data_IF_102996005408
#
_entry.id   IF_102996005408
#
_cell.length_a   1.000
_cell.length_b   1.000
_cell.length_c   1.000
_cell.angle_alpha   90.00
_cell.angle_beta   90.00
_cell.angle_gamma   90.00
#
_symmetry.space_group_name_H-M   'P 1'
#
loop_
_entity.id
_entity.type
_entity.pdbx_description
1 polymer ?
#
# COMPACT_ATOMS: atom_id res chain seq x y z
N UNK A 1 -25.26 -36.23 9.42
CA UNK A 1 -23.99 -35.97 8.21
C UNK A 1 -23.36 -34.55 8.76
N UNK A 2 -22.81 -33.79 9.07
CA UNK A 2 -22.33 -33.03 8.92
C UNK A 2 -21.89 -32.39 7.83
N UNK A 3 -22.36 -31.49 6.91
CA UNK A 3 -22.18 -31.17 5.95
C UNK A 3 -20.93 -30.34 6.24
N UNK A 4 -20.03 -31.01 5.60
CA UNK A 4 -18.32 -30.17 5.95
C UNK A 4 -18.48 -28.62 4.73
N UNK A 5 -18.22 -27.55 5.04
CA UNK A 5 -18.59 -26.32 4.19
C UNK A 5 -17.58 -26.65 2.76
N UNK A 6 -17.63 -26.33 2.04
CA UNK A 6 -17.19 -26.64 0.32
C UNK A 6 -16.07 -25.78 0.41
N UNK A 7 -15.38 -24.98 1.46
CA UNK A 7 -14.54 -24.28 1.73
C UNK A 7 -13.15 -25.12 3.00
N UNK A 8 -13.73 -25.93 2.92
CA UNK A 8 -12.49 -26.95 3.91
C UNK A 8 -11.36 -27.71 2.98
N UNK A 9 -11.61 -27.47 1.68
CA UNK A 9 -10.73 -27.94 0.86
C UNK A 9 -10.24 -27.18 -0.16
N UNK A 10 -10.18 -25.46 -0.32
CA UNK A 10 -9.35 -24.76 -1.25
C UNK A 10 -7.92 -24.54 -0.54
N UNK A 11 -7.25 -23.92 -1.72
CA UNK A 11 -5.95 -23.50 -1.47
C UNK A 11 -6.42 -21.91 -0.56
N UNK A 12 -5.58 -21.24 0.35
CA UNK A 12 -5.21 -20.28 0.83
C UNK A 12 -5.50 -19.43 -0.40
N UNK A 13 -6.82 -18.15 0.45
CA UNK A 13 -6.61 -17.35 -0.13
C UNK A 13 -5.64 -16.28 0.10
N UNK A 14 -5.14 -16.04 -1.91
CA UNK A 14 -4.55 -14.43 -1.91
C UNK A 14 -4.98 -13.07 -0.97
N UNK A 15 -3.66 -13.05 0.36
CA UNK A 15 -3.48 -11.95 0.90
C UNK A 15 -2.70 -10.62 0.26
N UNK A 16 -2.28 -10.77 -0.95
CA UNK A 16 -1.36 -9.44 -1.16
C UNK A 16 -1.78 -8.27 -1.75
N UNK A 17 -1.74 -7.33 -1.94
CA UNK A 17 -2.68 -6.11 -2.38
C UNK A 17 -2.43 -6.05 -3.70
N UNK A 18 -1.40 -6.70 -4.75
CA UNK A 18 -0.90 -7.03 -5.94
C UNK A 18 -1.43 -8.18 -6.61
N UNK A 19 -2.36 -8.84 -5.86
CA UNK A 19 -2.95 -9.85 -6.43
C UNK A 19 -4.73 -9.12 -6.74
N UNK A 20 -4.56 -8.21 -5.73
CA UNK A 20 -6.44 -7.26 -6.09
C UNK A 20 -6.25 -6.10 -6.83
N UNK A 21 -4.80 -5.19 -7.07
CA UNK A 21 -5.15 -4.56 -7.63
C UNK A 21 -4.02 -5.04 -9.62
N UNK A 22 -3.10 -6.17 -9.45
CA UNK A 22 -2.75 -6.44 -10.46
C UNK A 22 -3.55 -7.77 -11.25
N UNK A 23 -4.46 -8.46 -10.79
CA UNK A 23 -5.30 -9.55 -10.95
C UNK A 23 -7.10 -9.34 -11.05
N UNK A 24 -7.14 -9.17 -9.82
CA UNK A 24 -8.89 -8.82 -9.75
C UNK A 24 -9.38 -7.84 -10.21
N UNK A 25 -8.61 -6.97 -9.98
CA UNK A 25 -9.49 -5.25 -10.33
C UNK A 25 -9.41 -5.27 -12.32
N UNK A 26 -8.31 -5.45 -12.50
CA UNK A 26 -8.64 -5.52 -14.05
C UNK A 26 -9.13 -6.59 -14.85
N UNK A 27 -9.91 -7.45 -13.92
CA UNK A 27 -10.90 -8.48 -14.82
C UNK A 27 -12.02 -7.76 -14.58
N UNK A 28 -12.38 -7.52 -13.24
CA UNK A 28 -13.50 -6.44 -13.23
C UNK A 28 -13.82 -5.68 -13.83
N UNK A 29 -12.88 -4.80 -13.66
CA UNK A 29 -12.85 -3.46 -14.75
C UNK A 29 -13.06 -3.50 -16.30
N UNK A 30 -12.43 -4.12 -16.85
CA UNK A 30 -12.26 -4.59 -18.45
C UNK A 30 -13.50 -5.74 -18.90
N UNK A 31 -14.30 -5.65 -17.73
CA UNK A 31 -15.35 -6.97 -18.60
C UNK A 31 -16.70 -6.38 -18.81
N UNK A 32 -16.75 -6.53 -20.17
CA UNK A 32 -18.01 -5.84 -20.78
C UNK A 32 -17.57 -4.56 -21.88
N UNK A 33 -16.21 -4.55 -22.05
CA UNK A 33 -15.72 -3.86 -22.81
C UNK A 33 -15.83 -2.26 -21.75
N UNK A 34 -15.15 -2.54 -20.64
CA UNK A 34 -14.80 -1.59 -19.67
C UNK A 34 -16.14 -0.88 -18.96
N UNK A 35 -17.85 -1.65 -19.37
CA UNK A 35 -18.86 -0.61 -18.68
C UNK A 35 -18.61 -0.81 -17.43
N UNK A 36 -18.18 -1.88 -16.57
CA UNK A 36 -18.22 -2.50 -15.36
C UNK A 36 -17.27 -0.95 -14.82
N UNK A 37 -15.83 -0.82 -15.09
CA UNK A 37 -15.21 0.43 -15.14
C UNK A 37 -15.86 1.96 -15.12
N UNK A 38 -16.65 1.94 -16.24
CA UNK A 38 -17.65 2.63 -16.52
C UNK A 38 -18.74 3.15 -14.99
N UNK A 39 -19.50 2.46 -14.54
CA UNK A 39 -19.92 2.52 -13.50
C UNK A 39 -19.39 2.29 -12.10
N UNK A 40 -18.17 1.84 -11.81
CA UNK A 40 -17.10 2.07 -10.75
C UNK A 40 -16.97 3.51 -10.39
N UNK A 41 -16.80 4.01 -12.09
CA UNK A 41 -16.23 5.54 -12.15
C UNK A 41 -17.50 6.84 -12.14
N UNK A 42 -18.39 6.24 -12.60
CA UNK A 42 -20.09 6.92 -12.66
C UNK A 42 -20.71 7.10 -11.40
N UNK A 43 -20.98 5.66 -11.05
CA UNK A 43 -22.02 5.64 -9.62
C UNK A 43 -21.25 5.77 -8.24
N UNK A 44 -19.76 5.60 -8.23
CA UNK A 44 -18.98 5.41 -6.68
C UNK A 44 -18.60 6.94 -6.44
N UNK A 45 -17.95 7.47 -7.41
CA UNK A 45 -17.36 8.64 -7.36
C UNK A 45 -17.65 9.90 -6.62
N UNK A 46 -17.54 10.57 -6.39
CA UNK A 46 -18.08 11.61 -5.16
C UNK A 46 -18.40 12.56 -6.56
N UNK A 47 -19.87 12.95 -6.84
CA UNK A 47 -20.39 13.63 -7.65
C UNK A 47 -20.14 15.31 -7.96
N UNK A 48 -18.86 15.90 -6.92
CA UNK A 48 -17.76 16.22 -7.48
C UNK A 48 -16.64 16.49 -8.69
N UNK A 49 -16.19 14.92 -8.54
CA UNK A 49 -15.63 14.46 -9.44
C UNK A 49 -16.73 14.16 -10.70
N UNK A 50 -16.55 15.45 -11.94
CA UNK A 50 -17.24 15.49 -13.29
C UNK A 50 -15.86 15.19 -13.92
N UNK A 51 -15.80 13.82 -14.34
CA UNK A 51 -15.10 13.21 -15.46
C UNK A 51 -15.71 12.93 -16.49
N UNK A 52 -16.27 14.08 -17.09
CA UNK A 52 -17.22 14.18 -18.32
C UNK A 52 -17.03 12.95 -19.37
N UNK A 53 -15.71 12.23 -19.82
CA UNK A 53 -15.35 10.88 -20.20
C UNK A 53 -16.16 9.93 -19.86
N UNK A 54 -16.59 9.43 -18.77
CA UNK A 54 -17.10 7.93 -18.15
C UNK A 54 -18.35 8.34 -18.26
N UNK A 55 -19.08 9.22 -18.44
CA UNK A 55 -20.68 9.79 -18.59
C UNK A 55 -21.13 8.98 -19.95
N UNK A 56 -20.64 8.82 -20.77
CA UNK A 56 -20.77 7.73 -21.83
C UNK A 56 -20.51 6.72 -22.16
N UNK A 57 -21.12 5.95 -23.09
CA UNK A 57 -20.48 4.46 -23.51
C UNK A 57 -18.80 4.88 -23.82
N UNK A 58 -17.95 4.19 -23.22
CA UNK A 58 -16.54 3.88 -24.17
C UNK A 58 -16.73 4.87 -25.63
N UNK A 59 -16.03 5.67 -25.36
CA UNK A 59 -16.25 6.60 -26.40
C UNK A 59 -15.60 6.48 -27.69
N UNK A 60 -16.01 6.02 -29.10
CA UNK A 60 -15.11 6.01 -30.32
C UNK A 60 -14.42 7.41 -30.60
N UNK A 61 -13.28 7.44 -30.30
CA UNK A 61 -12.59 8.99 -30.48
C UNK A 61 -11.04 8.75 -29.13
N UNK A 62 -11.75 7.52 -28.08
CA UNK A 62 -10.43 7.90 -26.95
C UNK A 62 -10.11 6.12 -26.68
N UNK A 63 -9.01 6.45 -26.19
CA UNK A 63 -7.63 5.26 -25.85
C UNK A 63 -7.55 5.44 -24.04
N UNK A 64 -7.65 3.93 -23.87
CA UNK A 64 -7.11 4.13 -22.31
C UNK A 64 -5.73 3.36 -21.95
N UNK A 65 -4.87 3.50 -21.27
CA UNK A 65 -3.96 2.85 -20.56
C UNK A 65 -4.07 2.57 -19.40
N UNK A 66 -3.81 1.37 -19.03
CA UNK A 66 -3.93 1.02 -17.57
C UNK A 66 -2.69 0.40 -16.59
N UNK A 67 -2.20 1.00 -16.18
CA UNK A 67 -1.02 0.34 -15.47
C UNK A 67 -1.68 -0.11 -13.87
N UNK A 68 -0.74 -1.21 -13.11
CA UNK A 68 -0.99 -2.19 -12.23
C UNK A 68 0.16 -2.39 -11.56
N UNK A 69 0.46 -2.13 -10.36
CA UNK A 69 1.94 -2.51 -9.13
C UNK A 69 3.10 -2.63 -10.01
N UNK A 70 3.24 -2.41 -11.17
CA UNK A 70 4.76 -2.63 -11.48
C UNK A 70 5.01 -1.01 -11.28
N UNK A 71 6.48 -0.63 -11.14
CA UNK A 71 7.13 0.79 -10.29
C UNK A 71 6.99 1.41 -11.50
N UNK A 72 5.92 2.04 -11.92
CA UNK A 72 6.06 3.03 -13.08
C UNK A 72 7.37 3.41 -13.96
N UNK A 73 8.25 3.35 -12.65
CA UNK A 73 9.98 3.70 -12.95
C UNK A 73 10.25 2.78 -13.27
N UNK A 74 9.92 1.17 -13.74
CA UNK A 74 10.27 -0.14 -14.20
C UNK A 74 9.97 0.04 -15.72
N UNK A 75 8.44 0.82 -15.76
CA UNK A 75 8.16 0.83 -16.96
C UNK A 75 8.86 1.80 -17.97
N UNK A 76 9.26 2.87 -17.72
CA UNK A 76 9.98 3.46 -18.67
C UNK A 76 11.35 3.26 -19.08
N UNK A 77 11.66 2.45 -20.08
CA UNK A 77 12.15 1.99 -20.75
C UNK A 77 13.34 2.87 -21.29
N UNK A 78 14.59 3.49 -20.89
CA UNK A 78 15.64 4.05 -21.49
C UNK A 78 15.15 4.71 -23.17
N UNK A 79 15.40 3.13 -23.52
CA UNK A 79 15.61 2.95 -25.03
C UNK A 79 14.57 2.75 -25.70
N UNK A 80 13.26 3.53 -25.72
CA UNK A 80 11.90 3.65 -25.89
C UNK A 80 11.99 5.24 -26.85
N UNK A 81 11.20 5.23 -28.23
CA UNK A 81 11.10 6.21 -28.68
C UNK A 81 10.65 7.57 -27.68
N UNK A 82 9.61 7.10 -26.43
CA UNK A 82 9.04 8.04 -25.69
C UNK A 82 9.96 8.69 -25.15
N UNK A 83 11.19 9.42 -24.98
CA UNK A 83 11.96 10.10 -24.14
C UNK A 83 10.81 11.29 -23.36
N UNK A 84 9.31 11.51 -23.83
CA UNK A 84 8.82 12.43 -22.85
C UNK A 84 9.01 12.01 -21.10
N UNK A 85 9.48 10.82 -20.54
CA UNK A 85 9.08 10.83 -19.50
C UNK A 85 10.81 10.74 -18.94
N UNK A 86 12.06 10.71 -19.79
CA UNK A 86 13.54 10.77 -19.09
C UNK A 86 13.84 11.02 -18.14
N UNK A 87 13.04 12.44 -17.74
CA UNK A 87 13.54 13.46 -16.98
C UNK A 87 12.13 14.24 -15.97
N UNK A 88 11.22 12.55 -15.49
CA UNK A 88 10.47 12.49 -14.54
C UNK A 88 11.48 12.39 -13.19
N UNK A 89 12.08 13.44 -12.28
CA UNK A 89 12.72 13.26 -11.03
C UNK A 89 11.76 12.73 -10.27
N UNK A 90 11.99 11.73 -10.38
CA UNK A 90 11.19 10.46 -9.06
C UNK A 90 12.63 10.58 -7.93
N UNK A 91 12.60 11.93 -7.45
CA UNK A 91 13.32 12.13 -6.38
C UNK A 91 12.95 11.80 -5.04
N UNK A 92 13.38 10.51 -4.33
CA UNK A 92 13.44 10.37 -3.29
C UNK A 92 12.43 8.83 -2.84
N UNK A 93 10.95 8.88 -3.11
CA UNK A 93 10.09 8.29 -2.78
C UNK A 93 10.02 7.17 -3.82
N UNK A 94 9.66 5.71 -3.49
CA UNK A 94 9.88 4.78 -4.18
C UNK A 94 8.01 4.20 -4.71
N UNK A 95 7.66 5.34 -3.58
CA UNK A 95 5.80 5.33 -3.68
C UNK A 95 4.96 5.49 -4.85
N UNK A 96 5.18 4.69 -5.39
CA UNK A 96 3.74 4.87 -6.46
C UNK A 96 2.46 4.57 -6.43
N UNK A 97 1.52 4.92 -6.81
CA UNK A 97 0.21 4.41 -7.14
C UNK A 97 -0.12 3.36 -7.53
N UNK A 98 -1.07 2.13 -7.01
CA UNK A 98 -1.14 1.10 -6.78
C UNK A 98 -1.53 0.22 -8.33
N UNK A 99 -2.51 1.79 -8.57
CA UNK A 99 -3.49 1.17 -10.18
C UNK A 99 -2.97 2.75 -11.05
N UNK A 100 -2.69 3.30 -12.05
CA UNK A 100 -2.84 4.00 -12.80
C UNK A 100 -3.84 4.20 -14.12
N UNK A 101 -4.78 4.74 -14.51
CA UNK A 101 -5.67 4.83 -15.69
C UNK A 101 -5.02 6.26 -15.83
N UNK A 102 -4.87 6.19 -17.43
CA UNK A 102 -4.61 7.30 -18.26
C UNK A 102 -5.53 7.49 -19.12
N UNK A 103 -6.07 8.47 -19.60
CA UNK A 103 -7.28 8.35 -20.56
C UNK A 103 -7.02 9.38 -21.48
N UNK A 104 -7.28 8.95 -23.14
CA UNK A 104 -6.94 10.29 -24.11
C UNK A 104 -7.43 10.20 -25.35
N UNK A 105 -7.72 10.98 -26.20
CA UNK A 105 -8.37 10.75 -27.18
C UNK A 105 -7.93 10.18 -28.18
N UNK A 106 -8.24 9.67 -29.42
CA UNK A 106 -6.95 9.20 -30.19
C UNK A 106 -7.28 9.94 -31.39
N UNK A 107 -7.68 11.20 -31.68
CA UNK A 107 -7.19 12.50 -32.82
C UNK A 107 -7.37 13.71 -32.03
N UNK A 108 -6.08 13.75 -31.72
CA UNK A 108 -5.79 15.07 -30.89
C UNK A 108 -5.75 16.71 -31.45
N UNK A 109 -6.49 16.31 -32.90
CA UNK A 109 -6.78 17.83 -33.79
C UNK A 109 -8.29 17.92 -33.75
N UNK A 110 -9.18 16.48 -33.60
CA UNK A 110 -10.87 16.64 -33.47
C UNK A 110 -11.05 17.00 -31.97
N UNK A 111 -10.57 16.82 -30.88
CA UNK A 111 -11.00 16.80 -29.65
C UNK A 111 -9.93 18.08 -28.97
N UNK A 112 -11.30 19.02 -28.53
CA UNK A 112 -10.63 19.96 -27.39
C UNK A 112 -10.74 19.57 -26.22
N UNK A 113 -10.76 18.30 -25.52
CA UNK A 113 -11.01 17.60 -24.89
C UNK A 113 -9.54 17.67 -24.39
N UNK A 114 -8.70 18.02 -22.99
CA UNK A 114 -7.52 17.28 -22.45
C UNK A 114 -7.71 15.46 -22.15
N UNK A 115 -6.89 14.84 -21.56
CA UNK A 115 -6.60 13.66 -21.40
C UNK A 115 -6.90 14.06 -19.96
N UNK A 116 -7.12 12.62 -18.97
CA UNK A 116 -7.42 12.25 -17.95
C UNK A 116 -6.71 11.27 -17.07
N UNK A 117 -5.88 11.72 -15.96
CA UNK A 117 -5.15 10.99 -15.54
C UNK A 117 -5.37 10.59 -13.96
N UNK A 118 -5.84 9.23 -13.67
CA UNK A 118 -6.44 8.92 -12.21
C UNK A 118 -5.38 7.93 -11.88
N UNK A 119 -4.82 8.11 -10.58
CA UNK A 119 -4.49 7.22 -9.65
C UNK A 119 -4.86 6.99 -8.73
N UNK A 120 -5.09 5.62 -8.33
CA UNK A 120 -5.22 5.14 -7.13
C UNK A 120 -4.75 4.71 -6.49
N UNK A 121 -4.92 4.57 -4.81
CA UNK A 121 -4.07 3.73 -3.86
C UNK A 121 -4.92 2.70 -3.41
N UNK A 122 -4.81 1.70 -3.75
CA UNK A 122 -5.42 0.45 -2.81
C UNK A 122 -4.65 0.18 -1.56
N UNK A 123 -5.75 -0.22 -0.72
CA UNK A 123 -5.52 -1.34 0.18
C UNK A 123 -6.39 -2.60 -0.01
N UNK A 124 -6.42 -3.63 0.23
CA UNK A 124 -7.37 -4.73 0.28
C UNK A 124 -6.88 -5.52 2.06
N UNK A 125 -6.22 -6.11 2.40
CA UNK A 125 -6.32 -6.37 4.10
C UNK A 125 -4.65 -5.64 4.82
N UNK A 126 -4.13 -4.61 4.21
CA UNK A 126 -3.41 -3.79 4.87
C UNK A 126 -4.11 -2.76 5.72
N UNK A 127 -4.12 -2.92 6.92
CA UNK A 127 -4.87 -1.23 7.37
C UNK A 127 -3.55 -0.25 7.91
N UNK A 128 -3.32 0.10 6.63
CA UNK A 128 -2.72 1.88 7.28
C UNK A 128 -3.13 2.33 8.46
N UNK A 129 -2.88 3.91 9.00
CA UNK A 129 -3.60 4.62 9.62
C UNK A 129 -4.13 5.42 8.20
N UNK A 130 -5.26 6.54 9.14
CA UNK A 130 -5.52 7.39 7.78
C UNK A 130 -4.28 8.27 7.71
N UNK A 131 -3.74 9.08 8.59
CA UNK A 131 -2.19 9.88 8.49
C UNK A 131 -1.43 8.77 7.63
N UNK A 132 -1.15 7.44 7.97
CA UNK A 132 -0.34 7.13 7.01
C UNK A 132 -0.29 7.01 5.68
N UNK A 133 -1.74 6.58 4.97
CA UNK A 133 -2.67 6.77 4.27
C UNK A 133 -1.91 8.21 2.79
N UNK A 134 -2.87 9.02 4.20
CA UNK A 134 -2.58 10.45 3.51
C UNK A 134 -1.16 11.15 3.12
N UNK A 135 -0.43 10.41 4.13
CA UNK A 135 1.33 10.23 3.53
C UNK A 135 1.80 9.74 2.43
N UNK A 136 1.31 8.12 2.08
CA UNK A 136 1.52 7.46 0.78
C UNK A 136 0.91 8.43 -0.46
N UNK A 137 -0.25 8.77 0.02
CA UNK A 137 -0.97 9.74 -1.47
C UNK A 137 -0.20 11.35 -1.82
N UNK A 138 0.26 11.54 -0.68
CA UNK A 138 0.82 12.65 -0.94
C UNK A 138 2.04 12.87 -1.30
N UNK A 139 3.18 11.41 -1.31
CA UNK A 139 4.38 10.90 -1.87
C UNK A 139 3.93 10.95 -3.28
N UNK A 140 3.08 10.11 -3.38
CA UNK A 140 2.86 9.93 -4.42
C UNK A 140 2.18 10.52 -5.85
N UNK A 141 1.45 11.81 -5.14
CA UNK A 141 1.01 13.00 -5.76
C UNK A 141 2.13 13.54 -6.36
N UNK A 142 3.43 13.99 -6.12
CA UNK A 142 4.61 14.70 -6.90
C UNK A 142 4.83 13.93 -8.17
N UNK A 143 4.47 12.72 -8.17
CA UNK A 143 4.72 11.95 -9.85
C UNK A 143 3.51 12.11 -11.07
N UNK A 144 2.80 11.65 -9.91
CA UNK A 144 1.45 12.27 -11.09
C UNK A 144 1.55 13.81 -11.15
N UNK A 145 1.48 14.55 -10.81
CA UNK A 145 1.71 16.27 -11.17
C UNK A 145 2.81 16.05 -12.21
N UNK A 146 4.23 15.11 -12.17
CA UNK A 146 5.28 15.21 -13.27
C UNK A 146 4.39 15.05 -14.16
N UNK A 147 4.15 13.50 -14.09
CA UNK A 147 3.01 13.16 -15.50
C UNK A 147 1.87 13.75 -16.16
N UNK A 148 0.97 14.01 -15.54
CA UNK A 148 0.30 15.27 -15.76
C UNK A 148 0.36 16.22 -16.81
N UNK A 149 1.64 16.97 -16.32
CA UNK A 149 2.54 17.93 -17.05
C UNK A 149 3.41 17.47 -18.13
N UNK A 150 3.41 16.37 -18.35
CA UNK A 150 4.17 15.68 -19.76
C UNK A 150 2.84 15.18 -20.71
N UNK A 151 1.81 15.26 -20.27
CA UNK A 151 0.36 14.60 -20.87
C UNK A 151 0.00 15.84 -21.20
N UNK A 152 0.50 16.94 -21.54
CA UNK A 152 -0.12 17.73 -22.08
C UNK A 152 -0.97 19.09 -20.87
N UNK A 153 -0.90 18.90 -19.40
CA UNK A 153 -1.70 19.04 -18.31
C UNK A 153 -3.07 18.53 -18.39
N UNK A 154 -2.86 17.14 -18.58
CA UNK A 154 -4.27 16.67 -18.35
C UNK A 154 -4.88 16.50 -17.01
N UNK A 155 -6.37 16.63 -16.98
CA UNK A 155 -6.61 16.21 -15.72
C UNK A 155 -6.34 15.34 -14.12
N UNK A 156 -6.26 15.95 -13.65
CA UNK A 156 -5.55 14.76 -12.60
C UNK A 156 -6.34 14.35 -11.24
N UNK A 157 -6.42 13.34 -11.33
CA UNK A 157 -6.99 12.74 -9.90
C UNK A 157 -6.53 11.69 -9.24
N UNK A 158 -6.81 11.66 -7.96
CA UNK A 158 -6.56 10.89 -7.05
C UNK A 158 -7.04 10.15 -5.68
N UNK A 159 -6.78 8.80 -6.10
CA UNK A 159 -8.24 8.07 -5.17
C UNK A 159 -7.56 7.47 -4.06
N UNK A 160 -8.31 6.72 -3.25
CA UNK A 160 -8.39 5.72 -2.47
C UNK A 160 -9.41 4.55 -2.86
N UNK A 161 -8.59 3.12 -2.92
CA UNK A 161 -9.38 2.45 -2.51
C UNK A 161 -9.35 1.34 -1.99
N UNK A 162 -10.47 1.26 -0.77
CA UNK A 162 -10.36 0.43 0.84
C UNK A 162 -11.50 -0.58 0.72
N UNK A 163 -11.55 -1.33 1.36
CA UNK A 163 -12.95 -1.99 1.83
C UNK A 163 -14.27 -1.07 2.92
N UNK A 164 -15.18 -1.25 3.02
CA UNK A 164 -16.02 -0.35 3.97
C UNK A 164 -15.96 -1.13 5.62
N UNK A 165 -15.22 -2.24 5.60
CA UNK A 165 -14.79 -2.32 7.00
C UNK A 165 -13.46 -1.62 7.30
N UNK A 166 -13.16 -1.25 6.54
CA UNK A 166 -11.66 -0.01 6.43
C UNK A 166 -12.23 1.16 6.60
N UNK A 167 -13.37 1.98 6.22
CA UNK A 167 -13.92 3.23 6.36
C UNK A 167 -14.62 3.10 7.68
N UNK A 168 -15.26 2.34 8.55
CA UNK A 168 -15.82 2.00 9.34
C UNK A 168 -14.72 2.58 10.70
N UNK A 169 -13.49 1.82 10.56
CA UNK A 169 -12.28 1.98 11.39
C UNK A 169 -11.76 3.50 11.53
N UNK A 170 -11.89 3.97 10.43
CA UNK A 170 -11.14 5.33 10.05
C UNK A 170 -12.32 6.77 10.87
N UNK A 171 -13.48 6.39 10.70
CA UNK A 171 -14.80 7.40 10.62
C UNK A 171 -14.92 8.02 9.35
N UNK A 172 -15.74 7.42 8.30
CA UNK A 172 -16.25 8.02 7.70
C UNK A 172 -16.31 9.77 7.46
N UNK A 173 -16.41 9.98 8.66
CA UNK A 173 -16.57 11.59 8.51
C UNK A 173 -14.84 12.14 8.45
N UNK A 174 -14.12 11.83 9.10
CA UNK A 174 -12.76 12.05 8.79
C UNK A 174 -12.49 11.75 7.27
N UNK A 175 -12.97 10.83 7.29
CA UNK A 175 -12.31 10.32 5.75
C UNK A 175 -12.89 11.73 4.27
N UNK A 176 -13.80 11.70 4.87
CA UNK A 176 -14.52 13.00 4.03
C UNK A 176 -14.13 14.34 4.35
N UNK A 177 -13.35 14.55 5.76
CA UNK A 177 -12.70 15.86 6.00
C UNK A 177 -11.39 15.65 5.59
N UNK A 178 -10.71 14.46 4.85
CA UNK A 178 -9.66 15.20 4.28
C UNK A 178 -9.81 15.13 3.19
N UNK A 179 -10.93 14.45 2.29
CA UNK A 179 -11.51 14.89 0.87
C UNK A 179 -11.96 16.77 0.93
N UNK A 180 -12.44 16.89 1.48
CA UNK A 180 -12.61 18.46 2.14
C UNK A 180 -11.22 19.43 1.71
N UNK A 181 -10.55 18.83 2.83
CA UNK A 181 -9.35 19.66 2.65
C UNK A 181 -8.23 19.10 1.26
N UNK A 182 -8.74 18.59 0.88
CA UNK A 182 -7.44 18.17 -0.58
C UNK A 182 -6.53 17.21 -0.51
N UNK A 183 -6.22 16.47 0.88
CA UNK A 183 -5.52 15.26 0.98
C UNK A 183 -5.91 14.48 -0.11
N UNK A 184 -7.00 13.94 -0.50
CA UNK A 184 -7.06 13.52 -1.74
C UNK A 184 -8.48 13.72 -2.47
N UNK A 185 -8.83 13.38 -3.42
CA UNK A 185 -10.12 13.87 -4.42
C UNK A 185 -11.35 13.08 -4.18
N UNK A 186 -10.92 11.58 -4.05
CA UNK A 186 -12.23 11.15 -3.33
C UNK A 186 -11.67 9.27 -2.91
N UNK A 187 -12.44 8.54 -2.13
CA UNK A 187 -12.54 6.98 -2.40
C UNK A 187 -13.73 6.13 -3.04
N UNK A 188 -13.09 4.96 -3.34
CA UNK A 188 -14.35 4.21 -3.59
C UNK A 188 -13.93 2.66 -2.42
N UNK A 189 -14.82 1.99 -2.30
CA UNK A 189 -14.53 0.61 -2.08
C UNK A 189 -14.64 -0.82 -2.86
N UNK A 190 -13.95 -1.70 -2.43
CA UNK A 190 -13.64 -2.88 -3.06
C UNK A 190 -15.26 -3.49 -3.21
N UNK A 191 -16.15 -2.96 -2.10
CA UNK A 191 -17.68 -3.41 -1.90
C UNK A 191 -18.31 -2.95 -3.85
N UNK A 192 -18.41 -1.92 -3.62
CA UNK A 192 -18.77 -0.96 -4.73
C UNK A 192 -18.17 -1.44 -6.18
N UNK A 193 -16.98 -1.59 -5.87
CA UNK A 193 -15.93 -2.19 -7.51
C UNK A 193 -17.12 -3.85 -7.73
N UNK A 194 -17.38 -4.23 -6.53
CA UNK A 194 -18.20 -5.67 -7.08
C UNK A 194 -19.86 -5.36 -7.15
N UNK A 195 -20.40 -4.28 -6.61
CA UNK A 195 -21.32 -4.48 -6.99
C UNK A 195 -21.77 -3.11 -8.33
N UNK A 196 -20.57 -2.52 -9.01
CA UNK A 196 -20.82 -2.06 -9.92
C UNK A 196 -20.31 -3.01 -11.23
N UNK A 197 -19.69 -4.08 -10.73
CA UNK A 197 -19.41 -4.93 -12.54
C UNK A 197 -20.88 -6.13 -11.66
N UNK A 198 -21.61 -6.55 -10.71
CA UNK A 198 -22.68 -7.00 -10.61
C UNK A 198 -23.78 -6.63 -11.45
N UNK A 199 -23.90 -5.18 -11.34
CA UNK A 199 -24.76 -4.38 -12.05
C UNK A 199 -24.56 -4.22 -13.28
N UNK A 200 -23.32 -4.28 -13.96
CA UNK A 200 -23.31 -4.51 -15.19
C UNK A 200 -23.07 -6.13 -16.08
N UNK A 201 -23.07 -6.84 -15.37
CA UNK A 201 -22.68 -8.42 -15.98
C UNK A 201 -23.48 -9.35 -15.39
N UNK A 202 -24.58 -8.84 -14.04
CA UNK A 202 -25.13 -10.03 -13.93
C UNK A 202 -25.71 -11.23 -14.09
N UNK A 203 -24.30 -12.05 -13.98
CA UNK A 203 -24.26 -13.45 -13.87
C UNK A 203 -22.38 -13.66 -13.44
N UNK A 204 -22.16 -14.70 -12.44
CA UNK A 204 -20.89 -15.05 -12.84
C UNK A 204 -20.23 -16.03 -13.41
N UNK A 205 -20.66 -16.56 -14.43
CA UNK A 205 -20.45 -17.45 -15.82
C UNK A 205 -19.21 -16.92 -16.66
N UNK A 206 -19.03 -15.97 -16.18
CA UNK A 206 -17.60 -15.33 -17.43
C UNK A 206 -16.40 -15.57 -16.13
N UNK A 207 -15.17 -15.29 -17.05
CA UNK A 207 -14.12 -15.22 -16.48
C UNK A 207 -13.89 -14.38 -15.45
N UNK A 208 -14.45 -12.43 -15.51
CA UNK A 208 -14.17 -12.13 -14.36
C UNK A 208 -14.85 -12.71 -13.39
N UNK A 209 -16.28 -13.37 -13.65
CA UNK A 209 -16.92 -13.82 -12.27
C UNK A 209 -16.18 -14.62 -11.53
N UNK A 210 -15.40 -15.64 -11.81
CA UNK A 210 -14.16 -16.28 -11.05
C UNK A 210 -13.68 -15.34 -10.04
N UNK A 211 -13.17 -14.37 -10.65
CA UNK A 211 -12.85 -13.01 -10.07
C UNK A 211 -13.33 -12.28 -8.77
N UNK A 212 -14.83 -12.23 -9.83
CA UNK A 212 -15.64 -11.34 -8.30
C UNK A 212 -16.33 -11.96 -7.35
N UNK A 213 -16.34 -14.06 -6.99
CA UNK A 213 -16.12 -14.86 -6.47
C UNK A 213 -14.98 -14.65 -5.62
N UNK A 214 -13.66 -14.27 -5.42
CA UNK A 214 -12.88 -14.30 -4.83
C UNK A 214 -12.80 -13.41 -4.15
N UNK A 215 -13.37 -12.08 -4.57
CA UNK A 215 -13.45 -10.80 -4.00
C UNK A 215 -14.77 -11.25 -3.26
N UNK A 216 -15.51 -11.27 -3.29
CA UNK A 216 -16.87 -11.48 -2.58
C UNK A 216 -16.27 -11.99 -1.42
N UNK A 217 -15.51 -13.42 -1.74
CA UNK A 217 -15.31 -14.55 -0.22
C UNK A 217 -14.29 -13.38 0.73
N UNK A 218 -13.21 -12.82 -0.07
CA UNK A 218 -12.53 -11.82 0.47
C UNK A 218 -13.11 -10.72 1.67
N UNK A 219 -13.91 -10.02 1.03
CA UNK A 219 -15.00 -8.94 1.55
C UNK A 219 -15.71 -9.90 3.03
N UNK A 220 -16.39 -11.15 2.76
CA UNK A 220 -17.52 -11.39 3.35
C UNK A 220 -15.98 -12.21 4.70
N UNK A 221 -15.05 -12.33 4.46
CA UNK A 221 -14.34 -12.81 5.71
C UNK A 221 -13.10 -11.89 5.81
N UNK A 222 -13.53 -10.63 5.53
CA UNK A 222 -12.27 -9.66 5.39
C UNK A 222 -11.36 -9.69 6.86
N UNK A 223 -12.84 -9.57 8.33
CA UNK A 223 -11.69 -9.25 9.48
C UNK A 223 -11.15 -10.45 9.83
N UNK A 224 -11.23 -11.88 9.31
CA UNK A 224 -10.45 -12.80 9.63
C UNK A 224 -9.15 -12.56 8.66
N UNK A 225 -9.01 -12.11 7.63
CA UNK A 225 -8.35 -12.00 6.66
C UNK A 225 -7.57 -10.83 6.35
N UNK A 226 -8.15 -9.83 7.48
CA UNK A 226 -6.74 -8.52 7.31
C UNK A 226 -5.80 -8.67 8.47
N UNK A 227 -4.51 -8.72 7.99
CA UNK A 227 -3.58 -8.73 8.55
C UNK A 227 -3.52 -8.07 9.77
N UNK A 228 -3.13 -8.72 11.28
CA UNK A 228 -3.59 -8.13 12.35
C UNK A 228 -2.44 -6.87 12.28
N UNK A 229 -2.74 -5.93 12.54
CA UNK A 229 -1.94 -4.51 12.64
C UNK A 229 -0.75 -5.31 13.30
N UNK A 230 0.15 -5.37 12.71
CA UNK A 230 1.28 -5.32 14.14
C UNK A 230 1.13 -4.21 14.56
N UNK A 231 1.01 -4.09 16.13
CA UNK A 231 1.33 -2.42 16.91
C UNK A 231 2.68 -2.77 17.35
N UNK A 232 3.25 -1.72 16.82
CA UNK A 232 4.67 -1.54 17.48
C UNK A 232 4.06 -1.54 18.74
N UNK A 233 4.83 -2.51 19.61
CA UNK A 233 4.25 -2.57 21.31
C UNK A 233 4.10 -3.91 21.40
N UNK A 234 3.53 -4.58 20.39
CA UNK A 234 2.33 -6.07 20.61
C UNK A 234 3.77 -7.20 21.34
N UNK A 235 4.58 -7.10 20.89
CA UNK A 235 5.61 -7.92 20.87
C UNK A 235 7.02 -7.43 22.05
N UNK A 236 6.45 -6.19 22.52
CA UNK A 236 7.12 -5.57 23.42
C UNK A 236 6.91 -5.14 24.93
N UNK A 237 7.84 -6.10 25.58
CA UNK A 237 7.47 -5.96 27.37
C UNK A 237 7.66 -4.51 27.88
N UNK A 238 9.10 -3.87 27.04
CA UNK A 238 9.59 -2.49 27.96
C UNK A 238 10.49 -1.77 26.60
N UNK A 239 10.59 -0.81 26.89
CA UNK A 239 11.70 0.42 26.20
C UNK A 239 12.24 0.26 26.52
N UNK A 240 14.12 -0.14 26.15
CA UNK A 240 14.98 0.13 27.14
C UNK A 240 16.44 0.93 25.95
N UNK A 241 16.98 2.09 26.41
CA UNK A 241 18.40 2.19 25.50
C UNK A 241 19.12 1.09 25.59
N UNK A 242 19.51 1.45 24.96
CA UNK A 242 21.00 0.72 24.01
C UNK A 242 21.94 0.38 24.94
N UNK A 243 21.88 1.60 25.32
CA UNK A 243 23.10 0.95 27.35
C UNK A 243 23.07 0.50 28.08
N UNK A 244 21.03 0.55 28.43
CA UNK A 244 20.69 0.10 29.97
C UNK A 244 20.73 -1.70 29.31
N UNK A 245 20.77 -1.97 27.90
CA UNK A 245 20.10 -2.92 27.46
C UNK A 245 21.42 -3.99 27.53
N UNK A 246 22.74 -2.84 26.93
CA UNK A 246 24.16 -3.88 27.47
C UNK A 246 24.61 -3.64 28.64
N UNK A 247 24.53 -2.99 29.37
CA UNK A 247 25.09 -2.77 30.50
C UNK A 247 24.17 -4.17 31.49
N UNK A 248 22.83 -4.21 31.21
CA UNK A 248 21.61 -5.44 32.24
C UNK A 248 22.80 -6.23 31.45
N UNK A 249 23.03 -6.76 30.57
CA UNK A 249 23.36 -7.71 30.04
C UNK A 249 24.60 -8.24 30.48
N UNK A 250 25.51 -7.31 30.15
CA UNK A 250 26.73 -7.48 30.89
C UNK A 250 27.00 -7.93 32.15
N UNK A 251 26.22 -6.98 33.27
CA UNK A 251 26.40 -6.92 34.37
C UNK A 251 25.75 -8.29 35.51
N UNK A 252 24.72 -8.93 34.14
CA UNK A 252 24.35 -10.30 34.26
C UNK A 252 23.25 -9.90 35.82
N UNK A 253 22.55 -8.79 36.08
CA UNK A 253 21.93 -8.40 36.81
C UNK A 253 20.90 -9.51 36.85
N UNK A 254 19.98 -10.22 38.21
CA UNK A 254 18.76 -10.67 38.58
C UNK A 254 17.69 -10.18 37.86
N UNK A 255 17.04 -8.33 37.59
CA UNK A 255 16.52 -8.15 37.76
C UNK A 255 16.23 -7.97 35.84
N UNK A 256 17.02 -7.93 34.91
CA UNK A 256 17.51 -8.06 33.76
C UNK A 256 17.06 -9.50 33.25
N UNK A 257 15.82 -9.80 33.11
CA UNK A 257 14.80 -10.80 31.96
C UNK A 257 14.99 -10.82 30.61
N UNK A 258 15.11 -9.38 29.75
CA UNK A 258 15.24 -9.62 28.65
C UNK A 258 16.14 -10.27 27.71
N UNK A 259 15.42 -11.07 26.69
CA UNK A 259 16.60 -12.02 25.76
C UNK A 259 16.46 -11.49 24.40
N UNK A 260 15.65 -10.81 23.49
CA UNK A 260 15.24 -10.30 22.52
C UNK A 260 14.87 -8.55 22.65
N UNK A 261 15.69 -7.76 21.14
CA UNK A 261 15.62 -6.91 21.09
C UNK A 261 14.72 -6.23 19.64
N UNK A 262 14.25 -5.58 19.77
CA UNK A 262 13.33 -5.07 18.07
C UNK A 262 13.95 -3.33 17.41
N UNK A 263 14.91 -3.99 17.02
CA UNK A 263 15.11 -2.86 15.85
C UNK A 263 14.72 -2.86 14.11
N UNK A 264 14.03 -2.08 13.59
CA UNK A 264 13.80 -2.29 11.83
C UNK A 264 15.10 -2.24 11.16
N UNK A 265 14.92 -3.05 10.22
CA UNK A 265 16.15 -3.93 9.68
C UNK A 265 16.75 -4.95 10.06
N UNK A 266 16.69 -5.44 11.58
CA UNK A 266 17.16 -6.14 12.41
C UNK A 266 18.43 -6.08 12.60
N UNK A 267 19.20 -6.64 13.05
CA UNK A 267 20.61 -6.69 13.63
C UNK A 267 21.60 -6.80 12.48
N UNK A 268 21.40 -6.55 11.48
CA UNK A 268 22.59 -6.18 10.41
C UNK A 268 21.89 -5.09 9.13
N UNK A 269 20.79 -4.15 9.85
CA UNK A 269 20.38 -3.28 8.93
C UNK A 269 21.39 -2.16 9.15
N UNK A 270 20.98 -1.35 8.14
CA UNK A 270 21.54 -0.33 8.11
C UNK A 270 20.77 0.93 9.21
N UNK A 271 19.70 0.89 9.83
CA UNK A 271 19.38 1.60 10.86
C UNK A 271 20.03 1.32 12.16
N UNK A 272 20.41 0.62 12.68
CA UNK A 272 21.39 -0.28 13.82
C UNK A 272 22.93 0.20 13.31
N UNK A 273 23.17 -0.16 12.24
CA UNK A 273 24.66 0.13 12.19
C UNK A 273 25.08 1.28 11.84
N UNK A 274 24.40 2.54 11.46
CA UNK A 274 24.09 3.83 11.79
C UNK A 274 24.18 4.46 13.27
N UNK A 275 23.36 3.52 14.27
CA UNK A 275 23.71 4.06 15.69
C UNK A 275 25.01 3.95 16.30
N UNK A 276 25.15 2.18 15.93
CA UNK A 276 26.24 1.78 16.19
C UNK A 276 27.92 2.73 15.81
N UNK A 277 27.95 3.10 14.45
CA UNK A 277 28.61 4.24 13.87
C UNK A 277 28.86 6.06 14.52
N UNK A 278 27.29 6.56 15.20
CA UNK A 278 27.75 7.83 15.77
C UNK A 278 27.25 7.73 17.02
N UNK A 279 27.78 5.98 17.30
CA UNK A 279 27.60 5.94 18.90
C UNK A 279 26.10 6.60 19.64
N UNK A 280 25.57 6.54 19.00
CA UNK A 280 23.78 7.34 19.06
C UNK A 280 22.92 6.00 19.84
N UNK A 281 23.43 4.69 19.62
CA UNK A 281 22.82 3.67 20.19
C UNK A 281 22.94 3.42 21.74
N UNK A 282 23.84 4.15 22.41
CA UNK A 282 23.97 4.68 23.44
C UNK A 282 22.43 5.07 24.29
N UNK A 283 21.71 5.85 23.61
CA UNK A 283 20.57 6.96 24.03
C UNK A 283 19.54 6.44 23.27
N UNK A 284 19.43 5.56 22.25
CA UNK A 284 18.10 5.53 21.42
C UNK A 284 17.53 4.52 21.98
N UNK A 285 16.40 4.47 22.11
CA UNK A 285 15.40 3.26 22.78
C UNK A 285 14.97 2.46 21.91
N UNK A 286 15.03 1.10 21.86
CA UNK A 286 15.18 0.28 21.54
C UNK A 286 14.11 -0.58 22.87
N UNK A 287 13.04 -1.46 21.37
CA UNK A 287 11.95 -2.26 22.14
C UNK A 287 12.74 -3.69 22.76
N UNK A 288 12.35 -4.37 23.52
CA UNK A 288 12.51 -5.61 24.76
C UNK A 288 12.06 -6.53 24.90
N UNK A 289 11.74 -7.86 24.75
CA UNK A 289 11.23 -8.54 25.28
C UNK A 289 11.73 -9.87 25.97
N UNK A 290 11.27 -10.18 26.74
CA UNK A 290 11.70 -11.16 27.43
C UNK A 290 11.44 -13.36 26.45
N UNK A 291 11.02 -12.89 25.48
CA UNK A 291 10.49 -14.06 24.69
C UNK A 291 11.78 -14.98 24.19
N UNK A 292 12.17 -16.11 24.20
CA UNK A 292 13.25 -16.34 23.67
C UNK A 292 13.47 -16.43 22.12
N UNK A 293 12.39 -16.62 20.96
CA UNK A 293 12.62 -15.79 20.15
C UNK A 293 12.30 -14.86 19.01
N UNK A 294 13.19 -14.61 18.28
CA UNK A 294 12.93 -13.46 17.42
C UNK A 294 11.27 -13.50 16.88
N UNK A 295 10.27 -12.50 17.16
CA UNK A 295 9.36 -12.78 16.38
C UNK A 295 9.56 -12.55 14.78
N UNK A 296 10.07 -12.06 14.13
CA UNK A 296 10.17 -11.28 12.93
C UNK A 296 11.70 -10.97 12.48
N UNK A 297 11.91 -10.85 11.31
CA UNK A 297 13.84 -10.33 10.72
C UNK A 297 13.83 -8.90 11.67
N UNK A 298 13.12 -8.05 12.27
CA UNK A 298 13.18 -6.77 13.20
C UNK A 298 13.65 -7.79 14.56
N UNK A 299 13.43 -8.56 14.55
CA UNK A 299 13.51 -8.76 16.56
C UNK A 299 15.45 -9.29 15.88
N UNK A 300 16.27 -9.54 17.23
CA UNK A 300 17.19 -10.10 17.13
C UNK A 300 17.62 -10.54 18.86
N UNK A 301 18.77 -11.52 19.07
CA UNK A 301 19.02 -11.71 20.26
C UNK A 301 19.81 -10.56 20.91
N UNK A 302 19.80 -10.03 22.42
CA UNK A 302 20.25 -8.82 23.21
C UNK A 302 21.58 -9.58 23.45
N UNK A 303 22.19 -10.61 23.18
CA UNK A 303 23.68 -11.25 23.01
C UNK A 303 24.35 -11.13 21.68
N UNK A 304 23.61 -11.22 20.81
CA UNK A 304 24.38 -11.16 19.23
C UNK A 304 24.23 -9.03 19.23
N UNK A 305 23.81 -8.58 19.33
CA UNK A 305 23.81 -7.02 19.98
C UNK A 305 25.13 -7.02 20.51
N UNK A 306 25.28 -7.18 21.68
CA UNK A 306 26.27 -6.83 22.85
C UNK A 306 27.60 -7.08 22.80
N UNK A 307 27.83 -8.47 21.10
CA UNK A 307 28.96 -8.85 20.77
C UNK A 307 29.36 -8.21 19.70
N UNK A 308 27.73 -7.55 19.01
CA UNK A 308 28.25 -6.58 17.69
C UNK A 308 29.01 -5.36 18.37
N UNK A 309 28.84 -5.07 19.53
CA UNK A 309 29.09 -3.60 20.06
C UNK A 309 30.22 -4.04 20.28
N UNK A 310 30.61 -5.26 21.37
CA UNK A 310 32.31 -5.30 22.00
C UNK A 310 33.27 -5.73 20.47
N UNK A 311 32.75 -6.26 19.54
CA UNK A 311 33.57 -6.05 18.23
C UNK A 311 33.85 -4.97 17.44
N UNK A 312 33.09 -3.73 17.84
CA UNK A 312 33.31 -2.57 17.02
C UNK A 312 33.93 -1.19 18.32
N UNK A 313 34.02 -1.40 19.59
CA UNK A 313 34.59 -0.73 20.27
C UNK A 313 35.94 -1.91 21.03
N UNK A 314 36.70 -1.85 20.51
CA UNK A 314 38.02 -2.46 21.63
C UNK A 314 37.81 -1.71 23.00
N UNK A 315 37.17 -2.60 24.17
CA UNK A 315 37.98 -1.79 25.52
C UNK A 315 39.03 -0.84 25.45
N UNK A 316 38.90 0.21 25.74
CA UNK A 316 39.79 1.23 26.26
C UNK A 316 40.44 0.34 27.30
N UNK A 317 41.97 0.22 27.49
CA UNK A 317 42.49 -0.32 28.44
C UNK A 317 42.85 1.04 29.21
N UNK A 318 42.49 0.54 30.53
CA UNK A 318 42.39 1.79 31.66
C UNK A 318 43.87 1.71 31.94
N UNK A 319 44.47 2.84 31.78
CA UNK A 319 45.77 3.37 32.66
C UNK A 319 45.33 4.80 33.59
#
# INVERSE_FOLDING_TARGET
MNKTSPHEHRIPINRKESFYTGTIFPMLAAEGGFEALRRIITEVYPASLDIPLLKKPWRQGWDMQFFTEYSLKESIVPDTPNKMFENIELSGSKETPDIVLYFYPNDTQASPLRGTLVGIEAKMFTQPSLPDLEGQISAQRQILQQMSEKLDNCDLYQLVLIPEETIKKYDEQKLSDSVQEGRFQGWLTWNSVLDAWQKANGDYASPAGLFAKDLEFALENFDSLVSEVSRSGQNCDAKLTGKAIYNGFKEGSTDFTYKIMGCSGGLNGNRLNNHIEKSEWQYQEYEVSNQHEPFNHNWFSIDDFVKKIDNRCPKSDDH
#
